data_IF_611734217191
#
_entry.id   IF_611734217191
#
_cell.length_a   1.000
_cell.length_b   1.000
_cell.length_c   1.000
_cell.angle_alpha   90.00
_cell.angle_beta   90.00
_cell.angle_gamma   90.00
#
_symmetry.space_group_name_H-M   'P 1'
#
loop_
_entity.id
_entity.type
_entity.pdbx_description
1 polymer ?
#
# COMPACT_ATOMS: atom_id res chain seq x y z
N UNK A 1 -1.81 -15.17 12.68
CA UNK A 1 -0.84 -14.46 12.68
C UNK A 1 -1.84 -12.81 11.58
N UNK A 2 -1.59 -12.00 12.70
CA UNK A 2 -2.27 -10.33 12.28
C UNK A 2 -1.74 -10.17 10.72
N UNK A 3 -2.59 -9.41 9.85
CA UNK A 3 -2.06 -8.96 8.58
C UNK A 3 -2.71 -7.53 8.42
N UNK A 4 -1.90 -6.60 7.78
CA UNK A 4 -2.68 -5.31 7.51
C UNK A 4 -3.10 -5.98 5.63
N UNK A 5 -4.28 -5.40 5.62
CA UNK A 5 -5.37 -6.24 4.70
C UNK A 5 -5.89 -4.41 3.62
N UNK A 6 -5.32 -4.27 2.88
CA UNK A 6 -6.09 -3.44 1.77
C UNK A 6 -6.55 -4.13 0.92
N UNK A 7 -7.73 -3.46 0.51
CA UNK A 7 -8.47 -3.78 -0.83
C UNK A 7 -9.35 -2.81 -1.87
N UNK A 8 -8.78 -3.15 -2.89
CA UNK A 8 -9.11 -2.23 -4.04
C UNK A 8 -8.63 -0.88 -4.07
N UNK A 9 -7.49 -0.54 -3.45
CA UNK A 9 -6.78 0.89 -3.30
C UNK A 9 -6.69 1.61 -4.87
N UNK A 10 -7.39 2.53 -4.62
CA UNK A 10 -7.56 3.26 -5.98
C UNK A 10 -7.25 4.73 -6.55
N UNK A 11 -6.42 5.10 -4.77
CA UNK A 11 -5.83 6.90 -4.90
C UNK A 11 -4.72 6.98 -5.78
N UNK A 12 -5.02 8.08 -6.22
CA UNK A 12 -4.00 9.02 -7.70
C UNK A 12 -4.08 7.72 -8.44
N UNK A 13 -3.45 6.83 -8.75
CA UNK A 13 -2.87 6.15 -10.18
C UNK A 13 -2.99 4.69 -9.93
N UNK A 14 -3.31 4.68 -8.62
CA UNK A 14 -3.32 3.13 -8.44
C UNK A 14 -4.28 2.12 -9.11
N UNK A 15 -4.10 0.93 -9.28
CA UNK A 15 -5.26 0.68 -10.31
C UNK A 15 -6.03 -1.10 -9.19
N UNK A 16 -6.50 -0.62 -8.54
CA UNK A 16 -7.61 -1.54 -7.74
C UNK A 16 -6.32 -2.22 -7.04
N UNK A 17 -5.52 -1.84 -6.93
CA UNK A 17 -4.77 -2.92 -5.73
C UNK A 17 -5.03 -3.44 -4.71
N UNK A 18 -4.82 -4.86 -4.27
CA UNK A 18 -5.18 -5.33 -2.95
C UNK A 18 -3.77 -6.43 -2.57
N UNK A 19 -4.26 -5.66 -1.53
CA UNK A 19 -2.68 -6.45 -0.40
C UNK A 19 -2.66 -7.66 0.95
N UNK A 20 -1.76 -8.36 1.12
CA UNK A 20 -1.69 -8.64 2.66
C UNK A 20 -0.70 -8.80 2.85
N UNK A 21 -0.18 -7.76 3.92
CA UNK A 21 1.17 -7.33 4.43
C UNK A 21 0.79 -7.92 5.68
N UNK A 22 2.04 -8.50 6.37
CA UNK A 22 2.06 -8.95 7.65
C UNK A 22 2.14 -7.64 8.88
N UNK A 23 1.87 -7.86 9.91
CA UNK A 23 2.35 -6.98 10.78
C UNK A 23 3.11 -7.02 11.48
N UNK A 24 3.93 -5.88 12.08
CA UNK A 24 4.58 -6.35 13.29
C UNK A 24 6.40 -6.59 12.09
N UNK A 25 6.25 -6.24 11.09
CA UNK A 25 7.32 -6.66 9.85
C UNK A 25 7.77 -4.91 9.30
N UNK A 26 9.04 -5.08 9.11
CA UNK A 26 9.81 -4.04 8.07
C UNK A 26 9.53 -4.27 6.59
N UNK A 27 8.40 -3.70 6.12
CA UNK A 27 8.23 -3.66 4.48
C UNK A 27 8.53 -2.79 4.13
N UNK A 28 9.28 -2.96 2.88
CA UNK A 28 9.51 -1.77 2.23
C UNK A 28 9.35 -2.00 1.06
N UNK A 29 8.75 -0.88 0.31
CA UNK A 29 7.74 -0.15 -1.06
C UNK A 29 9.04 -0.12 -2.25
N UNK A 30 9.21 -0.45 -2.84
CA UNK A 30 10.03 -0.27 -4.34
C UNK A 30 9.39 0.05 -5.29
N UNK A 31 9.98 0.77 -6.58
CA UNK A 31 9.75 1.01 -7.58
C UNK A 31 9.70 2.07 -8.22
N UNK A 32 9.93 2.06 -9.82
CA UNK A 32 10.16 3.70 -10.43
C UNK A 32 9.85 4.76 -9.72
N UNK A 33 10.01 6.43 -10.08
CA UNK A 33 9.39 7.39 -9.69
C UNK A 33 7.77 7.64 -10.60
N UNK A 34 7.26 7.85 -9.88
CA UNK A 34 5.36 7.98 -10.11
C UNK A 34 4.79 6.48 -10.14
N UNK A 35 5.36 5.44 -9.70
CA UNK A 35 4.52 4.05 -9.69
C UNK A 35 3.43 3.48 -8.52
N UNK A 36 2.96 5.08 -7.97
CA UNK A 36 2.09 4.81 -6.77
C UNK A 36 2.40 3.98 -5.78
N UNK A 37 4.18 4.20 -5.35
CA UNK A 37 4.21 3.90 -3.77
C UNK A 37 4.02 4.84 -2.57
N UNK A 38 4.13 5.93 -2.55
CA UNK A 38 3.56 6.96 -1.88
C UNK A 38 2.24 7.18 -1.93
N UNK A 39 1.56 7.27 -2.97
CA UNK A 39 -0.05 7.02 -3.02
C UNK A 39 -0.73 5.65 -1.68
N UNK A 40 -0.17 4.46 -1.93
CA UNK A 40 -0.29 3.17 -1.51
C UNK A 40 0.16 3.48 0.18
N UNK A 41 1.25 3.74 0.22
CA UNK A 41 2.23 4.02 1.58
C UNK A 41 1.46 5.32 2.55
N UNK A 42 1.54 6.45 1.95
CA UNK A 42 1.14 7.54 2.95
C UNK A 42 -0.30 7.88 2.64
N UNK A 43 -0.91 8.03 1.41
CA UNK A 43 -2.33 8.74 0.97
C UNK A 43 -3.50 7.03 1.23
N UNK A 44 -3.15 6.52 0.96
CA UNK A 44 -3.96 4.83 0.95
C UNK A 44 -3.63 4.31 2.79
N UNK A 45 -2.69 3.92 2.96
CA UNK A 45 -2.16 2.94 4.24
C UNK A 45 -2.13 4.10 5.74
N UNK A 46 -1.18 4.92 5.71
CA UNK A 46 -1.60 5.85 6.65
C UNK A 46 -2.54 7.22 7.26
N UNK A 47 -3.04 7.26 5.92
CA UNK A 47 -3.96 8.04 5.77
C UNK A 47 -5.76 7.63 6.94
N UNK A 48 -5.76 6.29 6.97
CA UNK A 48 -6.35 5.52 7.20
C UNK A 48 -6.04 4.93 8.43
#
# INVERSE_FOLDING_TARGET
MDRLVVRGAREHNLKDVHLDLPREAMIVFTGLSGSGKSSLAFDTIFAE
#
